data_IF_376375740914
#
_entry.id   IF_376375740914
#
_cell.length_a   1.000
_cell.length_b   1.000
_cell.length_c   1.000
_cell.angle_alpha   90.00
_cell.angle_beta   90.00
_cell.angle_gamma   90.00
#
_symmetry.space_group_name_H-M   'P 1'
#
loop_
_entity.id
_entity.type
_entity.pdbx_description
1 polymer ?
#
# COMPACT_ATOMS: atom_id res chain seq x y z
N UNK A 1 -16.09 5.18 -10.22
CA UNK A 1 -15.85 5.49 -8.85
C UNK A 1 -15.66 6.76 -8.23
N UNK A 2 -16.22 7.15 -7.22
CA UNK A 2 -16.15 8.63 -6.53
C UNK A 2 -15.47 8.81 -6.13
N UNK A 3 -14.47 9.79 -6.15
CA UNK A 3 -13.21 10.36 -6.36
C UNK A 3 -12.94 10.12 -4.44
N UNK A 4 -14.00 10.07 -3.62
CA UNK A 4 -13.92 9.97 -2.07
C UNK A 4 -13.61 8.66 -1.68
N UNK A 5 -13.95 7.66 -2.61
CA UNK A 5 -13.52 6.28 -2.23
C UNK A 5 -11.66 6.22 -2.30
N UNK A 6 -11.27 6.52 -3.17
CA UNK A 6 -9.56 6.51 -3.18
C UNK A 6 -9.12 7.11 -1.93
N UNK A 7 -8.91 8.01 -1.07
CA UNK A 7 -8.62 8.70 -0.36
C UNK A 7 -8.51 7.75 0.57
N UNK A 8 -9.82 7.39 1.87
CA UNK A 8 -9.23 6.37 2.77
C UNK A 8 -8.18 5.37 2.29
N UNK A 9 -8.06 4.27 0.87
CA UNK A 9 -7.18 3.43 0.27
C UNK A 9 -5.91 4.11 0.52
N UNK A 10 -5.96 4.69 -0.37
CA UNK A 10 -4.20 5.39 -0.37
C UNK A 10 -4.01 5.96 0.74
N UNK A 11 -4.38 6.57 1.77
CA UNK A 11 -4.00 6.52 3.36
C UNK A 11 -3.52 5.39 4.27
N UNK A 12 -4.45 4.67 3.88
CA UNK A 12 -4.02 3.07 4.63
C UNK A 12 -2.68 2.02 3.90
N UNK A 13 -2.82 2.69 2.38
CA UNK A 13 -1.91 2.16 2.02
C UNK A 13 -0.53 2.58 2.27
N UNK A 14 -0.57 4.28 2.37
CA UNK A 14 0.74 5.37 2.99
C UNK A 14 1.39 4.27 4.17
N UNK A 15 0.23 4.15 4.46
CA UNK A 15 0.36 3.77 6.21
C UNK A 15 1.30 2.62 5.74
N UNK A 16 0.84 1.09 5.31
CA UNK A 16 1.21 0.18 5.12
C UNK A 16 2.97 0.31 4.08
N UNK A 17 3.09 1.28 3.48
CA UNK A 17 4.35 1.46 3.08
C UNK A 17 5.48 2.25 4.01
N UNK A 18 5.50 2.51 4.78
CA UNK A 18 6.05 3.28 6.33
C UNK A 18 6.32 2.34 6.88
N UNK A 19 5.36 1.57 7.73
CA UNK A 19 4.97 0.97 9.11
C UNK A 19 5.52 -0.44 8.64
N UNK A 20 4.79 -1.74 7.46
CA UNK A 20 5.22 -2.34 7.13
C UNK A 20 6.66 -2.94 6.99
N UNK A 21 6.59 -4.34 7.90
CA UNK A 21 7.82 -4.73 7.69
C UNK A 21 8.27 -5.44 6.56
N UNK A 22 7.51 -5.69 5.54
CA UNK A 22 7.80 -5.93 4.15
C UNK A 22 8.80 -4.73 3.44
N UNK A 23 8.46 -3.34 3.95
CA UNK A 23 9.59 -2.45 3.05
C UNK A 23 10.57 -2.72 3.69
N UNK A 24 11.23 -3.94 4.35
CA UNK A 24 12.31 -4.24 4.04
C UNK A 24 12.98 -5.09 3.19
N UNK A 25 12.18 -5.86 2.74
CA UNK A 25 12.46 -6.49 1.53
C UNK A 25 12.58 -6.25 0.59
N UNK A 26 11.64 -4.76 0.04
CA UNK A 26 11.85 -3.83 -0.85
C UNK A 26 13.32 -3.49 -0.76
N UNK A 27 13.65 -2.77 0.36
CA UNK A 27 14.35 -2.09 0.87
C UNK A 27 15.76 -2.83 0.36
N UNK A 28 16.00 -3.92 0.83
CA UNK A 28 17.08 -4.98 0.62
C UNK A 28 17.48 -5.54 -0.75
N UNK A 29 16.01 -5.61 -1.86
CA UNK A 29 16.44 -5.13 -2.94
C UNK A 29 16.60 -4.21 -4.10
N UNK A 30 16.83 -3.19 -2.98
CA UNK A 30 17.68 -2.05 -3.88
C UNK A 30 18.61 -1.92 -5.28
N UNK A 31 19.31 -2.98 -5.31
CA UNK A 31 20.13 -3.07 -5.78
C UNK A 31 19.52 -3.71 -7.24
N UNK A 32 18.27 -3.86 -7.18
CA UNK A 32 17.54 -4.48 -8.35
C UNK A 32 17.12 -3.14 -9.02
N UNK A 33 16.40 -2.35 -8.51
CA UNK A 33 15.54 -1.46 -8.91
C UNK A 33 15.55 0.65 -8.99
N UNK A 34 16.47 0.36 -7.89
CA UNK A 34 17.52 1.66 -7.67
C UNK A 34 18.43 1.73 -8.72
N UNK A 35 18.48 3.12 -8.98
CA UNK A 35 19.55 3.71 -10.15
C UNK A 35 21.20 3.53 -10.03
N UNK A 36 21.47 2.83 -10.91
CA UNK A 36 23.01 2.74 -10.48
C UNK A 36 23.81 4.46 -10.32
N UNK A 37 23.24 5.12 -10.82
CA UNK A 37 23.91 6.67 -11.12
C UNK A 37 23.59 7.69 -9.67
N UNK A 38 22.39 6.67 -9.33
CA UNK A 38 22.14 7.57 -7.61
C UNK A 38 22.89 7.50 -6.80
N UNK A 39 23.55 8.12 -5.56
CA UNK A 39 23.66 7.82 -4.07
C UNK A 39 22.93 7.31 -3.57
N UNK A 40 23.15 5.95 -2.78
CA UNK A 40 22.21 4.94 -2.28
C UNK A 40 22.19 5.65 -1.02
N UNK A 41 21.52 6.82 -0.59
CA UNK A 41 21.42 7.74 0.87
C UNK A 41 20.28 6.68 1.18
N UNK A 42 20.63 5.84 2.25
CA UNK A 42 19.82 5.12 3.27
C UNK A 42 18.09 5.44 3.19
N UNK A 43 18.12 6.93 4.03
CA UNK A 43 16.78 7.23 3.85
C UNK A 43 16.01 7.66 2.61
N UNK A 44 16.62 8.00 1.56
CA UNK A 44 16.50 7.92 0.16
C UNK A 44 15.52 6.23 -0.31
N UNK A 45 16.86 5.61 -0.56
CA UNK A 45 16.05 3.90 -0.55
C UNK A 45 14.71 3.50 0.56
N UNK A 46 14.88 3.91 1.05
CA UNK A 46 14.23 3.56 2.61
C UNK A 46 12.41 4.19 1.93
N UNK A 47 12.49 5.77 2.06
CA UNK A 47 11.54 6.45 1.07
C UNK A 47 11.05 6.00 -0.32
N UNK A 48 11.69 5.41 -0.96
CA UNK A 48 11.39 5.19 -2.36
C UNK A 48 10.66 3.82 -2.07
N UNK A 49 11.42 2.56 -1.22
CA UNK A 49 11.02 1.43 -1.09
C UNK A 49 9.37 1.50 -0.31
N UNK A 50 9.25 2.31 0.75
CA UNK A 50 8.22 2.71 1.03
C UNK A 50 6.87 3.09 0.01
N UNK A 51 7.03 3.96 -0.76
CA UNK A 51 6.23 4.28 -2.03
C UNK A 51 6.03 3.08 -2.97
N UNK A 52 7.27 2.23 -3.47
CA UNK A 52 6.78 1.13 -4.43
C UNK A 52 5.98 0.32 -3.27
N UNK A 53 5.98 -0.13 -1.64
CA UNK A 53 5.42 -1.23 -1.20
C UNK A 53 3.97 -0.37 -1.33
N UNK A 54 3.70 0.51 -0.75
CA UNK A 54 2.54 1.36 -0.99
C UNK A 54 1.73 1.11 -2.33
N UNK A 55 2.32 1.56 -3.56
CA UNK A 55 1.81 1.51 -4.91
C UNK A 55 1.52 0.09 -5.12
N UNK A 56 2.23 -1.12 -4.90
CA UNK A 56 1.60 -2.63 -4.73
C UNK A 56 0.36 -2.98 -3.96
N UNK A 57 0.18 -2.22 -2.83
CA UNK A 57 -0.73 -2.31 -1.87
C UNK A 57 -1.87 -1.74 -2.74
N UNK A 58 -1.92 -0.61 -2.92
CA UNK A 58 -2.85 -0.10 -3.95
C UNK A 58 -3.10 -1.27 -5.48
N UNK A 59 -2.24 -1.54 -6.19
CA UNK A 59 -2.73 -2.09 -7.24
C UNK A 59 -2.91 -3.97 -6.80
N UNK A 60 -2.86 -4.49 -6.06
CA UNK A 60 -2.89 -6.02 -5.33
C UNK A 60 -4.33 -6.07 -4.94
N UNK A 61 -4.44 -4.62 -4.00
CA UNK A 61 -5.99 -4.64 -3.49
C UNK A 61 -6.66 -4.11 -4.51
N UNK A 62 -6.97 -3.55 -5.19
CA UNK A 62 -7.54 -3.21 -6.75
C UNK A 62 -7.88 -4.51 -7.33
N UNK A 63 -7.21 -5.30 -7.41
CA UNK A 63 -7.49 -6.76 -8.44
C UNK A 63 -8.76 -7.22 -7.92
N UNK A 64 -8.98 -7.59 -6.64
CA UNK A 64 -10.24 -8.03 -6.58
C UNK A 64 -11.28 -7.50 -6.49
N UNK A 65 -11.28 -5.58 -6.53
CA UNK A 65 -12.60 -4.51 -6.48
C UNK A 65 -13.01 -4.83 -8.27
N UNK A 66 -11.70 -5.09 -8.78
CA UNK A 66 -11.58 -4.99 -10.43
C UNK A 66 -12.63 -6.03 -11.04
N UNK A 67 -12.35 -6.99 -10.39
CA UNK A 67 -12.58 -8.49 -10.55
C UNK A 67 -14.46 -8.55 -10.38
N UNK A 68 -14.42 -8.22 -9.23
CA UNK A 68 -16.04 -8.05 -8.76
C UNK A 68 -17.00 -7.15 -9.56
N UNK A 69 -15.97 -5.92 -10.14
CA UNK A 69 -17.01 -4.97 -11.22
C UNK A 69 -17.23 -5.88 -12.54
N UNK A 70 -15.98 -6.34 -13.06
CA UNK A 70 -16.14 -7.46 -14.31
C UNK A 70 -17.24 -8.18 -14.45
N UNK A 71 -17.50 -9.17 -13.13
CA UNK A 71 -18.12 -10.01 -12.94
C UNK A 71 -19.48 -9.97 -12.71
N UNK A 72 -19.82 -8.82 -11.70
CA UNK A 72 -21.21 -8.39 -11.84
C UNK A 72 -21.99 -7.35 -12.96
N UNK A 73 -22.99 -8.57 -13.12
CA UNK A 73 -24.02 -7.77 -13.85
C UNK A 73 -24.11 -6.27 -13.54
N UNK A 74 -24.80 -5.74 -12.76
CA UNK A 74 -24.69 -4.63 -11.87
C UNK A 74 -23.93 -4.28 -10.82
N UNK A 75 -22.40 -4.05 -11.16
CA UNK A 75 -22.06 -2.98 -10.09
C UNK A 75 -22.15 -2.07 -9.47
N UNK A 76 -22.11 -2.07 -8.22
CA UNK A 76 -22.41 -0.83 -7.48
C UNK A 76 -20.88 -0.41 -7.02
N UNK A 77 -20.85 1.28 -7.22
CA UNK A 77 -19.56 1.73 -6.66
C UNK A 77 -19.15 1.83 -5.35
N UNK A 78 -19.96 1.68 -4.37
CA UNK A 78 -20.20 1.40 -2.82
C UNK A 78 -18.92 0.16 -2.98
N UNK A 79 -19.35 -0.84 -3.27
CA UNK A 79 -19.33 -2.22 -2.94
C UNK A 79 -17.79 -2.88 -3.76
N UNK A 80 -17.53 -1.90 -4.97
CA UNK A 80 -16.34 -1.73 -5.49
C UNK A 80 -15.62 -1.19 -4.30
N UNK A 81 -15.68 -0.01 -3.82
CA UNK A 81 -14.80 0.95 -2.69
C UNK A 81 -14.77 -0.36 -1.74
N UNK A 82 -15.68 -0.67 -1.00
CA UNK A 82 -15.45 -1.11 0.02
C UNK A 82 -14.49 -2.79 -0.10
N UNK A 83 -14.49 -3.63 -1.05
CA UNK A 83 -13.98 -4.47 -1.81
C UNK A 83 -12.65 -4.10 -1.55
N UNK A 84 -11.94 -2.65 -2.43
CA UNK A 84 -11.13 -2.44 -2.31
C UNK A 84 -9.82 -2.02 -1.25
N UNK A 85 -11.10 -1.22 -0.48
CA UNK A 85 -10.45 -0.41 1.34
C UNK A 85 -10.41 -2.02 2.07
N UNK A 86 -11.12 -3.00 2.05
CA UNK A 86 -10.78 -4.28 2.99
C UNK A 86 -9.71 -4.77 2.29
N UNK A 87 -9.30 -5.08 1.07
CA UNK A 87 -8.39 -5.45 0.71
C UNK A 87 -7.14 -4.67 1.21
N UNK A 88 -7.20 -3.31 0.94
CA UNK A 88 -6.04 -2.75 0.98
C UNK A 88 -6.03 -2.69 3.18
N UNK A 89 -6.78 -3.02 3.81
CA UNK A 89 -6.69 -2.92 4.99
C UNK A 89 -5.89 -4.09 5.27
N UNK A 90 -6.53 -5.26 4.81
CA UNK A 90 -6.09 -6.94 4.93
C UNK A 90 -4.88 -6.74 4.59
N UNK A 91 -4.02 -6.23 3.92
CA UNK A 91 -2.63 -5.79 3.61
C UNK A 91 -2.02 -5.45 4.15
N UNK A 92 -2.40 -4.22 4.64
CA UNK A 92 -1.56 -3.28 5.91
C UNK A 92 -1.93 -4.39 7.28
N UNK A 93 -2.58 -5.15 7.41
CA UNK A 93 -2.30 -5.87 9.00
C UNK A 93 -0.83 -6.37 9.58
N UNK A 94 0.23 -6.40 8.96
CA UNK A 94 1.54 -6.28 9.16
C UNK A 94 2.33 -5.41 9.91
N UNK A 95 1.39 -4.56 9.17
CA UNK A 95 2.02 -2.89 9.92
C UNK A 95 1.56 -2.44 11.02
N UNK A 96 0.55 -2.73 11.62
CA UNK A 96 -0.29 -2.48 12.89
C UNK A 96 0.95 -2.59 14.00
N UNK A 97 1.78 -4.08 14.40
CA UNK A 97 2.24 -3.91 15.64
C UNK A 97 3.67 -2.28 15.39
N UNK A 98 3.98 -2.56 14.14
CA UNK A 98 4.61 -0.71 14.30
C UNK A 98 4.17 0.51 14.53
N UNK A 99 2.75 0.63 13.87
CA UNK A 99 1.93 1.67 14.25
C UNK A 99 1.61 1.65 15.73
N UNK A 100 1.37 1.44 16.44
CA UNK A 100 1.05 0.73 17.75
C UNK A 100 2.29 1.24 18.15
N UNK A 101 3.61 0.59 18.44
CA UNK A 101 4.67 1.25 18.70
C UNK A 101 4.81 2.78 18.50
N UNK A 102 4.50 2.90 17.79
CA UNK A 102 5.04 4.45 16.92
C UNK A 102 4.40 5.46 17.66
N UNK A 103 2.67 5.04 18.14
CA UNK A 103 1.71 5.71 18.76
C UNK A 103 1.94 5.32 20.07
N UNK A 104 2.56 4.62 20.58
CA UNK A 104 2.77 4.43 22.07
C UNK A 104 3.88 5.26 22.66
N UNK A 105 4.82 5.73 21.70
CA UNK A 105 6.05 5.88 21.93
C UNK A 105 5.72 7.73 21.76
N UNK A 106 4.77 8.25 21.67
CA UNK A 106 4.81 9.64 21.28
C UNK A 106 3.56 10.30 22.77
#
# INVERSE_FOLDING_TARGET
MDKNALVPVMAVAIVNGIFSPWVLMVFLFYPIWYPGWAPPLSQIVYMASALILSTMTIMLAGVPAALYERWSARPRSIVVASIWLAGTVLLTLPALPNVMRALSSG
#
